data_IF_214763519060
#
_entry.id   IF_214763519060
#
_cell.length_a   1.000
_cell.length_b   1.000
_cell.length_c   1.000
_cell.angle_alpha   90.00
_cell.angle_beta   90.00
_cell.angle_gamma   90.00
#
_symmetry.space_group_name_H-M   'P 1'
#
loop_
_entity.id
_entity.type
_entity.pdbx_description
1 polymer ?
#
# COMPACT_ATOMS: atom_id res chain seq x y z
N UNK A 1 -21.56 -9.99 12.09
CA UNK A 1 -20.09 -9.79 13.53
C UNK A 1 -19.50 -8.37 12.77
N UNK A 2 -19.41 -7.18 13.93
CA UNK A 2 -18.37 -6.59 13.22
C UNK A 2 -16.94 -6.06 13.49
N UNK A 3 -16.04 -7.30 12.87
CA UNK A 3 -14.78 -7.11 13.52
C UNK A 3 -13.94 -5.42 12.79
N UNK A 4 -13.55 -4.88 14.31
CA UNK A 4 -12.45 -3.91 14.19
C UNK A 4 -11.54 -3.84 15.20
N UNK A 5 -10.19 -4.02 14.75
CA UNK A 5 -8.96 -4.10 15.40
C UNK A 5 -8.04 -2.77 15.23
N UNK A 6 -8.61 -1.97 16.48
CA UNK A 6 -7.66 -0.83 16.62
C UNK A 6 -6.13 -0.94 17.62
N UNK A 7 -5.06 -0.87 16.43
CA UNK A 7 -3.53 -1.06 16.94
C UNK A 7 -2.86 0.13 17.73
N UNK A 8 -2.22 1.00 18.48
CA UNK A 8 -1.57 2.03 18.76
C UNK A 8 -0.11 1.52 18.32
N UNK A 9 0.61 2.50 17.12
CA UNK A 9 1.58 2.12 16.34
C UNK A 9 3.05 2.34 16.90
N UNK A 10 2.33 4.07 17.37
CA UNK A 10 3.48 4.72 18.41
C UNK A 10 2.86 5.57 19.03
N UNK A 11 3.50 5.88 20.20
CA UNK A 11 2.25 6.87 21.07
C UNK A 11 4.16 8.00 21.81
N UNK A 12 3.46 9.35 21.33
CA UNK A 12 4.88 9.48 21.97
C UNK A 12 4.23 11.46 23.03
N UNK A 13 4.58 11.38 24.37
CA UNK A 13 3.99 12.84 24.87
C UNK A 13 4.64 13.86 23.83
N UNK A 14 3.84 14.61 23.87
CA UNK A 14 4.02 16.22 23.00
C UNK A 14 4.60 17.03 23.88
N UNK A 15 3.73 17.24 25.03
CA UNK A 15 3.71 18.30 25.98
C UNK A 15 3.45 17.75 27.25
N UNK A 16 4.33 18.09 28.62
CA UNK A 16 5.76 18.65 28.50
C UNK A 16 6.28 17.71 27.53
N UNK A 17 7.26 18.38 26.75
CA UNK A 17 8.50 17.78 26.67
C UNK A 17 9.34 17.02 27.41
N UNK A 18 9.10 15.61 27.55
CA UNK A 18 10.19 14.87 28.17
C UNK A 18 11.63 14.46 27.66
N UNK A 19 12.13 15.26 26.46
CA UNK A 19 13.07 14.62 25.66
C UNK A 19 14.52 15.68 25.64
N UNK A 20 15.25 15.49 26.42
CA UNK A 20 16.44 16.14 26.72
C UNK A 20 17.46 15.80 25.25
N UNK A 21 17.31 15.47 24.18
CA UNK A 21 18.13 14.95 23.16
C UNK A 21 17.29 14.80 22.15
N UNK A 22 17.31 16.06 21.28
CA UNK A 22 16.74 16.57 19.77
C UNK A 22 16.91 15.66 18.85
N UNK A 23 15.64 14.99 18.10
CA UNK A 23 15.79 14.56 16.61
C UNK A 23 15.90 15.88 16.55
N UNK A 24 16.76 16.17 15.00
CA UNK A 24 17.12 17.37 14.30
C UNK A 24 15.59 17.59 13.65
N UNK A 25 14.95 18.89 13.84
CA UNK A 25 14.03 19.03 13.44
C UNK A 25 13.81 19.42 12.23
N UNK A 26 13.19 19.09 10.96
CA UNK A 26 12.62 19.29 9.73
C UNK A 26 12.32 20.34 9.58
N UNK A 27 12.76 20.96 8.31
CA UNK A 27 12.69 22.55 7.62
C UNK A 27 11.22 23.03 7.52
N UNK A 28 10.42 21.94 7.46
CA UNK A 28 8.97 22.35 7.68
C UNK A 28 8.33 22.60 9.29
N UNK A 29 9.15 21.90 9.78
CA UNK A 29 8.60 22.11 11.34
C UNK A 29 9.70 23.45 11.79
N UNK A 30 10.86 23.69 11.54
CA UNK A 30 11.10 24.80 11.77
C UNK A 30 10.77 26.38 11.59
N UNK A 31 10.12 25.96 9.84
CA UNK A 31 8.92 27.48 9.18
C UNK A 31 7.74 27.39 9.95
N UNK A 32 7.17 26.04 10.54
CA UNK A 32 5.87 26.02 11.38
C UNK A 32 5.92 26.98 12.96
N UNK A 33 7.22 26.37 13.81
CA UNK A 33 7.53 26.55 14.97
C UNK A 33 7.81 28.60 14.89
N UNK A 34 8.26 29.22 13.66
CA UNK A 34 8.75 30.46 13.63
C UNK A 34 7.48 30.90 13.87
N UNK A 35 6.49 30.63 12.99
CA UNK A 35 5.01 30.97 12.22
C UNK A 35 3.89 31.06 13.56
N UNK A 36 4.03 29.71 14.39
CA UNK A 36 3.20 29.82 15.40
C UNK A 36 3.47 30.01 16.59
N UNK A 37 4.57 30.83 17.06
CA UNK A 37 5.15 31.05 18.35
C UNK A 37 5.29 30.04 19.25
N UNK A 38 5.40 30.40 20.90
CA UNK A 38 6.22 29.94 22.10
C UNK A 38 5.11 28.74 22.25
N UNK A 39 3.70 28.13 21.75
CA UNK A 39 2.81 26.93 22.03
C UNK A 39 2.74 26.42 20.69
N UNK A 40 4.26 26.24 20.43
CA UNK A 40 3.71 24.92 18.75
C UNK A 40 5.24 24.13 19.31
N UNK A 41 4.45 22.61 19.33
CA UNK A 41 5.53 22.05 19.71
C UNK A 41 5.64 20.42 18.73
N UNK A 42 7.39 20.30 18.34
CA UNK A 42 7.00 19.66 16.83
C UNK A 42 6.74 17.74 17.49
N UNK A 43 6.44 17.12 16.58
CA UNK A 43 6.34 16.15 17.08
C UNK A 43 6.73 15.11 15.14
N UNK A 44 7.07 13.73 15.34
CA UNK A 44 7.45 12.62 14.41
C UNK A 44 7.51 11.67 15.07
N UNK A 45 6.47 10.59 13.64
CA UNK A 45 6.24 9.07 14.21
C UNK A 45 7.22 8.63 12.61
N UNK A 46 7.81 7.17 12.61
CA UNK A 46 8.12 6.75 11.71
C UNK A 46 7.56 5.60 11.43
N UNK A 47 6.67 5.77 10.49
CA UNK A 47 6.24 3.89 10.48
C UNK A 47 7.14 2.56 10.52
N UNK A 48 6.35 1.75 11.48
CA UNK A 48 7.82 0.62 11.23
C UNK A 48 7.75 0.10 10.22
N UNK A 49 9.13 -0.73 9.51
CA UNK A 49 8.87 -1.38 7.89
C UNK A 49 7.83 -2.64 7.93
N UNK A 50 7.50 -3.07 8.86
CA UNK A 50 6.51 -4.08 8.71
C UNK A 50 4.76 -3.51 8.47
N UNK A 51 5.03 -2.15 8.24
CA UNK A 51 2.90 -1.60 8.56
C UNK A 51 2.52 -1.81 7.27
N UNK A 52 1.64 -2.36 7.45
CA UNK A 52 0.59 -2.42 5.87
C UNK A 52 0.39 -1.27 4.85
N UNK A 53 0.07 -1.03 4.31
CA UNK A 53 -0.42 0.00 3.66
C UNK A 53 -1.71 0.11 3.46
N UNK A 54 -2.25 1.53 3.55
CA UNK A 54 -3.84 1.73 3.45
C UNK A 54 -4.43 1.32 2.08
N UNK A 55 -5.13 0.81 2.10
CA UNK A 55 -6.02 -0.54 1.52
C UNK A 55 -7.45 -0.61 2.08
N UNK A 56 -8.30 -0.18 1.26
CA UNK A 56 -9.70 -0.29 1.02
C UNK A 56 -10.13 -1.14 0.03
N UNK A 57 -11.45 -2.41 0.32
CA UNK A 57 -12.11 -2.96 -0.50
C UNK A 57 -13.37 -1.98 -0.54
N UNK A 58 -13.32 -2.19 -1.86
CA UNK A 58 -14.53 -1.55 -2.82
C UNK A 58 -15.77 -2.41 -2.37
N UNK A 59 -16.80 -2.07 -1.43
CA UNK A 59 -18.43 -2.87 -1.47
C UNK A 59 -18.78 -2.96 -3.07
N UNK A 60 -19.19 -4.51 -2.92
CA UNK A 60 -20.24 -4.72 -4.25
C UNK A 60 -21.56 -4.11 -4.00
N UNK A 61 -22.29 -3.82 -5.13
CA UNK A 61 -23.40 -3.35 -5.31
C UNK A 61 -24.20 -3.61 -3.94
N UNK A 62 -24.80 -4.88 -3.67
CA UNK A 62 -25.11 -5.11 -2.47
C UNK A 62 -24.75 -5.11 -1.16
N UNK A 63 -23.77 -4.33 -1.31
CA UNK A 63 -22.40 -4.57 0.19
C UNK A 63 -23.27 -3.26 1.02
N UNK A 64 -24.11 -3.04 1.72
CA UNK A 64 -24.36 -1.88 2.75
C UNK A 64 -23.36 -1.78 3.50
N UNK A 65 -22.76 -2.77 3.95
CA UNK A 65 -21.55 -2.68 5.41
C UNK A 65 -20.51 -1.47 5.03
N UNK A 66 -19.61 -1.45 5.79
CA UNK A 66 -18.62 -0.81 6.31
C UNK A 66 -17.49 -1.01 5.55
N UNK A 67 -16.89 -0.15 4.34
CA UNK A 67 -15.51 -0.88 3.58
C UNK A 67 -14.65 -1.35 4.78
N UNK A 68 -14.34 -2.40 4.40
CA UNK A 68 -13.07 -3.33 4.92
C UNK A 68 -11.90 -2.54 4.41
N UNK A 69 -10.95 -2.34 5.49
CA UNK A 69 -9.78 -1.95 5.17
C UNK A 69 -8.72 -1.36 6.22
N UNK A 70 -7.42 -1.21 5.81
CA UNK A 70 -6.38 -0.26 6.94
C UNK A 70 -6.46 0.84 6.54
N UNK A 71 -6.63 1.70 7.55
CA UNK A 71 -6.61 3.17 7.87
C UNK A 71 -5.68 3.14 8.77
N UNK A 72 -5.37 4.49 8.57
CA UNK A 72 -3.84 5.03 9.58
C UNK A 72 -5.05 6.64 10.45
N UNK A 73 -4.48 6.87 11.75
CA UNK A 73 -5.08 8.12 12.15
C UNK A 73 -3.86 8.50 12.91
N UNK A 74 -3.74 9.99 12.81
CA UNK A 74 -2.96 10.56 13.86
C UNK A 74 -3.82 11.08 14.94
N UNK A 75 -3.38 10.49 16.21
CA UNK A 75 -4.78 10.82 17.21
C UNK A 75 -3.74 12.00 18.14
N UNK A 76 -4.17 13.03 18.79
CA UNK A 76 -3.99 14.02 19.84
C UNK A 76 -4.59 14.44 20.74
N UNK A 77 -4.33 13.79 22.08
CA UNK A 77 -5.42 14.93 23.06
C UNK A 77 -4.50 14.87 23.94
N UNK A 78 -5.21 15.58 24.77
CA UNK A 78 -4.78 16.13 26.33
C UNK A 78 -5.47 14.87 27.21
N UNK A 79 -4.34 15.11 28.01
CA UNK A 79 -4.77 13.73 29.19
C UNK A 79 -4.06 13.93 30.27
N UNK A 80 -3.95 13.56 31.80
CA UNK A 80 -3.62 13.75 32.68
C UNK A 80 -2.39 12.96 33.12
N UNK A 81 -2.05 12.12 32.61
CA UNK A 81 -0.93 10.47 32.22
C UNK A 81 -1.40 9.66 31.08
N UNK A 82 -0.53 8.78 31.02
CA UNK A 82 -0.28 8.47 29.70
C UNK A 82 -1.36 7.28 29.23
N UNK A 83 -2.06 7.07 30.61
CA UNK A 83 -2.88 5.79 30.37
C UNK A 83 -4.49 6.57 29.88
N UNK A 84 -4.24 7.73 30.12
CA UNK A 84 -5.64 8.28 29.91
C UNK A 84 -5.87 8.17 28.47
N UNK A 85 -7.40 7.77 27.83
CA UNK A 85 -7.69 7.43 26.53
C UNK A 85 -8.39 9.03 26.29
N UNK A 86 -8.07 9.97 26.56
CA UNK A 86 -8.37 11.26 26.34
C UNK A 86 -10.08 11.50 26.28
N UNK A 87 -10.42 12.87 26.28
CA UNK A 87 -11.99 12.88 25.63
C UNK A 87 -12.14 14.09 24.77
N UNK A 88 -13.57 13.30 24.22
CA UNK A 88 -13.81 13.39 22.95
C UNK A 88 -13.42 15.51 22.46
N UNK A 89 -13.71 15.80 23.26
CA UNK A 89 -13.75 17.46 23.47
C UNK A 89 -12.36 17.74 23.57
N UNK A 90 -10.99 17.46 24.02
CA UNK A 90 -9.90 17.67 23.51
C UNK A 90 -8.81 16.42 22.48
N UNK A 91 -9.60 15.88 21.87
CA UNK A 91 -9.03 14.83 20.89
C UNK A 91 -9.16 15.32 19.26
N UNK A 92 -8.17 15.54 18.78
CA UNK A 92 -8.09 16.22 17.49
C UNK A 92 -7.68 14.40 16.75
N UNK A 93 -8.06 14.12 15.59
CA UNK A 93 -8.11 13.08 14.77
C UNK A 93 -7.76 13.55 13.10
N UNK A 94 -6.55 12.89 12.34
CA UNK A 94 -6.48 13.44 10.97
C UNK A 94 -6.37 11.55 10.45
N UNK A 95 -7.35 11.31 9.58
CA UNK A 95 -6.59 10.22 8.65
C UNK A 95 -5.77 10.62 7.77
N UNK A 96 -4.80 9.47 7.43
CA UNK A 96 -3.71 9.63 6.68
C UNK A 96 -3.65 8.31 6.16
N UNK A 97 -2.65 8.64 5.18
CA UNK A 97 -2.48 6.86 4.26
C UNK A 97 -1.09 6.81 3.77
N UNK A 98 -0.89 5.22 3.68
CA UNK A 98 0.40 4.69 3.84
C UNK A 98 0.44 4.69 2.23
N UNK A 99 1.37 4.91 1.36
CA UNK A 99 1.50 4.49 -0.25
C UNK A 99 2.79 4.20 -0.46
N UNK A 100 2.57 2.69 -0.96
CA UNK A 100 3.39 2.19 -1.44
C UNK A 100 4.19 2.88 -3.02
N UNK A 101 5.28 3.72 -3.06
CA UNK A 101 6.11 3.30 -4.55
C UNK A 101 6.63 1.78 -4.80
N UNK A 102 7.09 2.10 -5.81
CA UNK A 102 7.75 1.37 -6.40
C UNK A 102 9.53 1.44 -6.35
N UNK A 103 10.08 0.31 -6.28
CA UNK A 103 11.48 0.87 -5.86
C UNK A 103 12.54 1.27 -7.28
N UNK A 104 13.03 2.58 -6.83
CA UNK A 104 14.13 2.58 -8.05
C UNK A 104 14.75 1.58 -8.23
N UNK A 105 15.38 1.11 -8.06
CA UNK A 105 16.81 -0.09 -8.82
C UNK A 105 16.16 -1.10 -8.67
N UNK A 106 15.06 -1.89 -9.16
CA UNK A 106 14.36 -2.98 -9.41
C UNK A 106 13.52 -3.79 -10.22
N UNK A 107 13.89 -2.60 -12.12
CA UNK A 107 13.90 -3.40 -13.24
C UNK A 107 14.74 -4.71 -13.30
N UNK A 108 14.54 -6.03 -12.86
CA UNK A 108 15.54 -7.43 -13.39
C UNK A 108 15.75 -7.04 -14.97
N UNK A 109 16.94 -7.44 -14.82
CA UNK A 109 17.66 -7.88 -16.56
C UNK A 109 17.22 -8.87 -17.26
N UNK A 110 15.54 -9.02 -16.62
CA UNK A 110 14.96 -10.33 -17.31
C UNK A 110 13.34 -9.76 -17.45
N UNK A 111 13.06 -9.68 -18.44
CA UNK A 111 11.28 -9.40 -18.52
C UNK A 111 10.26 -10.55 -17.69
N UNK A 112 9.42 -10.23 -17.37
CA UNK A 112 8.32 -11.28 -16.56
C UNK A 112 7.73 -12.23 -18.13
N UNK A 113 8.41 -13.54 -17.84
CA UNK A 113 7.85 -14.50 -18.97
C UNK A 113 7.51 -15.48 -18.61
N UNK A 114 6.39 -16.39 -18.73
CA UNK A 114 6.14 -17.73 -18.15
C UNK A 114 5.78 -18.30 -19.96
N UNK A 115 6.08 -19.68 -19.72
CA UNK A 115 5.74 -20.43 -20.88
C UNK A 115 4.87 -22.05 -20.19
N UNK A 116 4.04 -22.34 -21.11
CA UNK A 116 3.11 -23.47 -20.64
C UNK A 116 3.29 -23.93 -22.50
N UNK A 117 3.10 -25.59 -21.58
CA UNK A 117 3.31 -26.70 -22.96
C UNK A 117 1.71 -27.53 -22.69
N UNK A 118 1.07 -27.29 -23.09
CA UNK A 118 -0.56 -28.26 -23.36
C UNK A 118 -0.30 -29.33 -24.48
N UNK A 119 0.02 -30.69 -24.10
CA UNK A 119 -0.65 -31.69 -24.84
C UNK A 119 -1.96 -32.19 -24.89
N UNK A 120 -2.67 -32.86 -25.91
CA UNK A 120 -3.89 -33.32 -26.20
C UNK A 120 -4.11 -34.82 -26.52
N UNK A 121 -4.91 -35.34 -25.89
CA UNK A 121 -5.59 -36.70 -26.12
C UNK A 121 -5.55 -37.10 -27.44
N UNK A 122 -5.07 -38.25 -28.03
CA UNK A 122 -5.41 -38.34 -29.36
C UNK A 122 -4.12 -37.13 -30.57
N UNK A 123 -3.71 -36.67 -30.06
CA UNK A 123 -2.61 -35.33 -30.75
C UNK A 123 -0.85 -35.80 -30.36
N UNK A 124 -0.27 -36.32 -31.39
CA UNK A 124 0.91 -36.39 -31.90
C UNK A 124 1.85 -35.23 -31.27
N UNK A 125 1.31 -33.70 -31.06
CA UNK A 125 1.68 -32.66 -31.17
C UNK A 125 1.20 -32.11 -30.03
N UNK A 126 1.60 -30.55 -29.61
CA UNK A 126 1.38 -30.16 -28.11
C UNK A 126 1.10 -28.12 -28.95
N UNK A 127 0.92 -27.46 -28.04
CA UNK A 127 0.73 -26.20 -28.14
C UNK A 127 1.63 -25.92 -26.88
N UNK A 128 2.49 -25.10 -27.47
CA UNK A 128 3.44 -23.80 -26.82
C UNK A 128 2.64 -22.40 -26.42
N UNK A 129 2.48 -21.92 -25.34
CA UNK A 129 2.39 -20.87 -25.29
C UNK A 129 3.08 -19.99 -23.96
N UNK A 130 3.71 -19.20 -25.29
CA UNK A 130 4.99 -18.38 -24.40
C UNK A 130 4.44 -16.79 -24.27
N UNK A 131 4.49 -16.26 -22.86
CA UNK A 131 3.64 -14.85 -22.65
C UNK A 131 5.22 -13.82 -22.50
N UNK A 132 5.03 -13.38 -22.46
CA UNK A 132 6.24 -12.30 -22.14
C UNK A 132 5.70 -10.54 -21.41
N UNK A 133 5.95 -10.30 -20.82
CA UNK A 133 5.69 -8.39 -20.50
C UNK A 133 6.73 -7.78 -20.65
N UNK A 134 6.51 -5.79 -20.91
CA UNK A 134 7.44 -5.16 -21.48
C UNK A 134 8.26 -4.38 -20.27
N UNK A 135 7.54 -4.78 -19.19
CA UNK A 135 8.03 -4.58 -17.87
C UNK A 135 7.35 -5.31 -16.48
N UNK A 136 7.90 -5.43 -15.43
CA UNK A 136 7.46 -5.95 -14.09
C UNK A 136 6.86 -4.75 -13.23
N UNK A 137 7.09 -4.01 -13.48
CA UNK A 137 6.53 -2.96 -12.33
C UNK A 137 5.71 -1.88 -13.09
N UNK A 138 4.19 -1.80 -13.06
CA UNK A 138 3.58 -0.49 -13.56
C UNK A 138 3.27 0.61 -12.78
N UNK A 139 3.06 1.67 -12.99
CA UNK A 139 2.16 2.16 -12.30
C UNK A 139 0.23 2.57 -12.58
N UNK A 140 -0.13 3.01 -11.35
CA UNK A 140 -1.93 3.35 -12.21
C UNK A 140 -2.07 3.98 -13.23
N UNK A 141 -2.65 3.58 -14.36
CA UNK A 141 -2.86 4.15 -15.79
C UNK A 141 -2.06 4.09 -16.53
N UNK A 142 -1.06 3.04 -16.19
CA UNK A 142 0.21 2.81 -17.60
C UNK A 142 -0.17 1.42 -18.17
N UNK A 143 0.16 1.70 -19.79
CA UNK A 143 -0.45 0.43 -20.16
C UNK A 143 0.35 -0.55 -19.98
N UNK A 144 0.12 -1.79 -20.11
CA UNK A 144 0.69 -2.87 -19.76
C UNK A 144 1.04 -3.55 -21.02
N UNK A 145 1.96 -3.66 -21.86
CA UNK A 145 2.81 -4.14 -23.17
C UNK A 145 2.95 -5.77 -23.00
N UNK A 146 1.73 -6.39 -23.13
CA UNK A 146 2.31 -8.15 -23.78
C UNK A 146 2.61 -8.50 -24.83
N UNK A 147 3.49 -9.54 -24.98
CA UNK A 147 4.18 -10.33 -26.07
C UNK A 147 3.39 -11.84 -26.24
N UNK A 148 2.91 -12.14 -26.93
CA UNK A 148 2.29 -13.54 -27.14
C UNK A 148 2.92 -14.42 -28.09
N UNK A 149 3.97 -15.70 -27.69
CA UNK A 149 4.48 -16.53 -28.84
C UNK A 149 3.48 -17.89 -28.37
N UNK A 150 3.17 -18.03 -29.61
CA UNK A 150 2.18 -19.66 -29.91
C UNK A 150 3.00 -20.58 -30.76
N UNK A 151 3.46 -21.80 -30.44
CA UNK A 151 3.89 -22.38 -31.29
C UNK A 151 2.84 -23.59 -31.15
N UNK A 152 2.09 -24.20 -32.24
CA UNK A 152 1.02 -25.18 -32.37
C UNK A 152 1.51 -26.39 -33.33
N UNK A 153 2.47 -27.26 -32.64
CA UNK A 153 2.27 -28.08 -33.31
C UNK A 153 1.37 -29.35 -33.17
N UNK A 154 0.21 -29.15 -32.54
CA UNK A 154 -0.98 -30.04 -32.32
C UNK A 154 -1.76 -30.02 -33.63
N UNK A 155 -2.97 -31.12 -33.91
CA UNK A 155 -3.95 -31.04 -34.59
C UNK A 155 -5.25 -30.21 -34.27
N UNK A 156 -5.34 -29.45 -33.18
CA UNK A 156 -6.28 -28.37 -32.31
C UNK A 156 -5.63 -27.33 -33.12
N UNK A 157 -6.68 -26.90 -33.22
CA UNK A 157 -7.38 -25.38 -33.72
C UNK A 157 -7.37 -24.62 -32.86
N UNK A 158 -6.85 -23.28 -32.66
CA UNK A 158 -6.86 -22.30 -31.85
C UNK A 158 -7.99 -21.04 -32.81
N UNK A 159 -9.34 -20.62 -31.65
CA UNK A 159 -10.25 -20.43 -31.96
C UNK A 159 -10.15 -18.76 -31.35
N UNK A 160 -9.84 -18.40 -30.37
CA UNK A 160 -9.99 -17.42 -29.80
C UNK A 160 -8.58 -16.97 -28.61
N UNK A 161 -8.31 -15.99 -28.56
CA UNK A 161 -7.40 -15.77 -27.39
C UNK A 161 -7.96 -14.34 -26.51
N UNK A 162 -7.47 -14.70 -25.53
CA UNK A 162 -8.20 -13.68 -24.46
C UNK A 162 -7.56 -12.88 -23.48
N UNK A 163 -7.22 -12.29 -22.85
CA UNK A 163 -6.19 -11.72 -21.91
C UNK A 163 -7.18 -10.45 -21.04
N UNK A 164 -6.69 -10.78 -19.71
CA UNK A 164 -7.33 -10.10 -18.67
C UNK A 164 -6.02 -10.32 -17.27
N UNK A 165 -6.20 -8.64 -16.73
CA UNK A 165 -5.37 -8.49 -15.81
C UNK A 165 -6.51 -8.69 -14.24
#
# INVERSE_FOLDING_TARGET
>A
VKFSKELTIASAQVVPSRREKSEPSTAVQDKLLKKMGSNAFPFTFQFPELSPCSVTLQAGEDDHGKPLGIEYYVKCWVGSNEEDKGHKRSTVQLAIKKLQYAPQGGAGNRLPSSLVSKGFTFSSGKINLEVTLDKEIYYHGEKVGVNLMISNNSRKQIRNIKVYV
#
